data_IF_190561503474
#
_entry.id   IF_190561503474
#
_cell.length_a   1.000
_cell.length_b   1.000
_cell.length_c   1.000
_cell.angle_alpha   90.00
_cell.angle_beta   90.00
_cell.angle_gamma   90.00
#
_symmetry.space_group_name_H-M   'P 1'
#
loop_
_entity.id
_entity.type
_entity.pdbx_description
1 polymer ?
#
# COMPACT_ATOMS: atom_id res chain seq x y z
N UNK A 1 17.45 5.27 -3.51
CA UNK A 1 18.72 5.29 -3.19
C UNK A 1 19.01 5.56 -1.86
N UNK A 2 19.68 4.53 -0.51
CA UNK A 2 20.14 5.51 0.79
C UNK A 2 21.35 6.30 0.34
N UNK A 3 21.58 7.61 1.17
CA UNK A 3 22.10 9.22 1.12
C UNK A 3 22.57 8.96 2.97
N UNK A 4 24.35 8.71 3.04
CA UNK A 4 24.56 8.60 4.56
C UNK A 4 25.95 9.94 4.36
N UNK A 5 26.16 10.43 5.50
CA UNK A 5 26.67 11.47 5.86
C UNK A 5 27.19 11.02 7.44
N UNK A 6 28.78 11.02 7.45
CA UNK A 6 28.98 10.84 8.79
C UNK A 6 28.85 12.26 10.13
N UNK A 7 28.36 11.84 11.29
CA UNK A 7 27.71 12.37 12.30
C UNK A 7 26.03 13.18 11.69
N UNK A 8 25.84 12.72 10.70
CA UNK A 8 24.50 12.91 10.58
C UNK A 8 23.51 11.61 10.39
N UNK A 9 21.90 11.97 10.44
CA UNK A 9 20.65 10.84 10.07
C UNK A 9 21.09 10.16 8.44
N UNK A 10 21.30 9.12 8.59
CA UNK A 10 20.69 8.41 7.15
C UNK A 10 19.40 9.10 6.63
N UNK A 11 19.41 8.76 5.40
CA UNK A 11 18.08 9.22 4.16
C UNK A 11 18.23 8.67 3.50
N UNK A 12 16.62 8.17 2.76
CA UNK A 12 16.53 7.25 1.29
C UNK A 12 16.11 8.39 0.94
N UNK A 13 16.43 8.28 -0.71
CA UNK A 13 15.89 8.56 -1.45
C UNK A 13 14.97 8.26 -2.22
N UNK A 14 13.68 8.54 -2.70
CA UNK A 14 12.80 7.44 -3.47
C UNK A 14 11.99 8.54 -4.49
N UNK A 15 11.76 7.73 -5.51
CA UNK A 15 10.53 8.12 -6.79
C UNK A 15 9.60 9.01 -5.74
N UNK A 16 8.88 10.27 -6.15
CA UNK A 16 7.70 10.15 -5.54
C UNK A 16 6.60 9.73 -5.83
N UNK A 17 6.16 8.85 -6.47
CA UNK A 17 4.94 8.36 -6.73
C UNK A 17 4.75 7.23 -5.97
N UNK A 18 6.48 6.68 -6.04
CA UNK A 18 6.82 5.46 -4.77
C UNK A 18 6.74 5.68 -3.60
N UNK A 19 6.70 6.80 -3.08
CA UNK A 19 6.62 7.37 -2.09
C UNK A 19 4.85 7.32 -1.56
N UNK A 20 4.28 7.83 -2.36
CA UNK A 20 3.33 8.22 -2.03
C UNK A 20 2.25 6.50 -1.95
N UNK A 21 2.70 5.79 -3.30
CA UNK A 21 2.13 4.44 -2.77
C UNK A 21 2.44 3.78 -1.74
N UNK A 22 3.41 3.61 -1.42
CA UNK A 22 4.26 3.51 0.49
C UNK A 22 3.07 4.14 1.26
N UNK A 23 2.81 5.33 1.30
CA UNK A 23 2.36 6.18 2.28
C UNK A 23 0.51 5.62 2.17
N UNK A 24 0.42 5.39 1.24
CA UNK A 24 -1.01 4.94 1.29
C UNK A 24 -1.64 3.92 1.29
N UNK A 25 -0.51 2.70 1.37
CA UNK A 25 -0.43 1.43 1.75
C UNK A 25 -0.27 1.25 2.96
N UNK A 26 0.53 2.29 4.01
CA UNK A 26 -0.03 2.46 5.03
C UNK A 26 -0.94 2.96 5.68
N UNK A 27 -1.46 3.81 4.59
CA UNK A 27 -3.01 4.57 5.52
C UNK A 27 -3.89 3.42 5.77
N UNK A 28 -4.11 2.67 4.32
CA UNK A 28 -4.82 1.48 4.11
C UNK A 28 -4.83 0.59 5.23
N UNK A 29 -3.84 0.11 5.92
CA UNK A 29 -2.89 -1.24 6.50
C UNK A 29 -3.10 -0.43 8.31
N UNK A 30 -3.26 0.81 8.38
CA UNK A 30 -3.50 1.64 9.60
C UNK A 30 -4.10 0.65 10.30
N UNK A 31 -5.49 0.42 9.93
CA UNK A 31 -6.78 -0.21 10.97
C UNK A 31 -6.48 -1.66 10.39
N UNK A 32 -6.33 -2.65 11.85
CA UNK A 32 -6.58 -3.93 11.99
C UNK A 32 -7.69 -4.56 10.78
N UNK A 33 -8.94 -3.71 11.37
CA UNK A 33 -10.52 -4.61 10.31
C UNK A 33 -10.18 -3.68 9.36
N UNK A 34 -9.74 -2.53 8.80
CA UNK A 34 -9.54 -2.26 6.91
C UNK A 34 -8.48 -3.28 6.59
N UNK A 35 -7.35 -3.77 7.38
CA UNK A 35 -6.57 -4.65 6.91
C UNK A 35 -6.97 -5.63 6.68
N UNK A 36 -8.05 -6.02 6.93
CA UNK A 36 -8.50 -7.60 7.14
C UNK A 36 -9.05 -7.87 5.66
N UNK A 37 -10.25 -6.47 5.97
CA UNK A 37 -11.33 -6.69 4.76
C UNK A 37 -10.68 -6.48 3.65
N UNK A 38 -9.51 -5.97 3.59
CA UNK A 38 -8.91 -5.52 1.96
C UNK A 38 -8.22 -7.00 1.47
N UNK A 39 -7.26 -7.66 3.02
CA UNK A 39 -6.92 -9.05 2.49
C UNK A 39 -8.18 -9.90 2.09
N UNK A 40 -9.42 -10.15 2.48
CA UNK A 40 -10.27 -10.81 2.15
C UNK A 40 -10.70 -10.44 1.07
N UNK A 41 -11.11 -9.51 0.84
CA UNK A 41 -11.36 -8.62 -0.59
C UNK A 41 -10.26 -9.59 -1.87
N UNK A 42 -9.42 -9.34 -1.53
CA UNK A 42 -8.13 -9.55 -2.68
C UNK A 42 -7.90 -11.32 -2.86
N UNK A 43 -8.53 -11.71 -1.66
CA UNK A 43 -8.96 -13.41 -1.89
C UNK A 43 -10.01 -13.75 -2.45
N UNK A 44 -11.16 -13.15 -1.80
CA UNK A 44 -11.94 -13.34 -3.29
C UNK A 44 -12.00 -13.14 -4.45
N UNK A 45 -11.35 -11.80 -4.92
CA UNK A 45 -10.80 -11.36 -5.53
C UNK A 45 -10.46 -12.31 -6.87
N UNK A 46 -8.91 -12.70 -6.12
CA UNK A 46 -8.40 -13.79 -7.01
C UNK A 46 -8.79 -15.42 -6.74
N UNK A 47 -9.84 -15.47 -6.38
CA UNK A 47 -10.89 -17.14 -6.39
C UNK A 47 -11.99 -16.78 -7.31
N UNK A 48 -12.29 -15.64 -7.87
CA UNK A 48 -12.86 -14.88 -8.34
C UNK A 48 -14.61 -15.18 -8.10
N UNK A 49 -14.44 -14.76 -7.00
CA UNK A 49 -15.69 -14.44 -5.80
C UNK A 49 -16.30 -12.45 -5.79
N UNK A 50 -16.11 -12.19 -6.34
CA UNK A 50 -16.22 -10.82 -7.22
C UNK A 50 -17.76 -10.84 -8.16
N UNK A 51 -18.53 -9.43 -8.00
CA UNK A 51 -19.99 -8.93 -9.05
C UNK A 51 -19.15 -7.80 -9.61
N UNK A 52 -19.17 -8.39 -11.10
CA UNK A 52 -18.99 -7.10 -11.81
C UNK A 52 -19.96 -6.06 -11.55
N UNK A 53 -19.95 -4.66 -11.70
CA UNK A 53 -21.00 -3.65 -11.53
C UNK A 53 -21.37 -3.82 -12.82
N UNK A 54 -22.34 -3.77 -12.94
CA UNK A 54 -23.44 -3.24 -14.12
C UNK A 54 -22.58 -2.32 -14.67
N UNK A 55 -22.47 -2.21 -16.03
CA UNK A 55 -22.44 -1.36 -16.74
C UNK A 55 -23.83 -0.52 -17.29
N UNK A 56 -23.70 0.85 -16.51
CA UNK A 56 -24.51 1.90 -17.07
C UNK A 56 -24.62 2.19 -18.73
#
# INVERSE_FOLDING_TARGET
>A
MAITRNGAASVVLVDAAEYAAMAETFHLLSSPRNADRLRKGLADFKSGKFKKAPRG
#
